data_IF_032163063425
#
_entry.id   IF_032163063425
#
_cell.length_a   1.000
_cell.length_b   1.000
_cell.length_c   1.000
_cell.angle_alpha   90.00
_cell.angle_beta   90.00
_cell.angle_gamma   90.00
#
_symmetry.space_group_name_H-M   'P 1'
#
loop_
_entity.id
_entity.type
_entity.pdbx_description
1 polymer ?
#
# COMPACT_ATOMS: atom_id res chain seq x y z
N UNK A 1 7.40 7.36 44.77
CA UNK A 1 7.19 5.98 43.61
C UNK A 1 7.48 6.83 42.09
N UNK A 2 7.88 7.87 41.88
CA UNK A 2 7.45 8.42 40.70
C UNK A 2 8.60 8.56 39.77
N UNK A 3 10.13 8.36 40.20
CA UNK A 3 11.40 8.02 39.17
C UNK A 3 11.20 6.79 38.49
N UNK A 4 11.01 5.98 38.91
CA UNK A 4 10.30 5.00 38.28
C UNK A 4 9.34 5.00 36.82
N UNK A 5 8.32 5.50 36.99
CA UNK A 5 7.44 5.66 36.17
C UNK A 5 8.14 6.53 34.90
N UNK A 6 8.58 7.51 35.53
CA UNK A 6 9.41 8.83 34.48
C UNK A 6 10.22 8.22 33.25
N UNK A 7 11.56 7.18 34.11
CA UNK A 7 12.47 6.38 33.69
C UNK A 7 12.22 5.50 32.65
N UNK A 8 10.61 5.22 32.85
CA UNK A 8 9.98 4.28 31.75
C UNK A 8 9.59 4.84 31.22
N UNK A 9 9.06 6.14 31.15
CA UNK A 9 8.29 6.89 29.76
C UNK A 9 9.54 7.24 29.21
N UNK A 10 10.61 7.88 29.44
CA UNK A 10 11.91 8.39 28.86
C UNK A 10 12.11 7.19 28.15
N UNK A 11 12.45 6.26 28.65
CA UNK A 11 13.02 5.02 28.10
C UNK A 11 12.22 3.91 27.86
N UNK A 12 11.53 3.70 26.07
CA UNK A 12 10.35 2.67 25.75
C UNK A 12 10.25 1.52 25.97
N UNK A 13 10.74 1.04 27.03
CA UNK A 13 10.25 -0.10 27.88
C UNK A 13 9.37 -0.70 27.45
N UNK A 14 9.23 -1.80 26.94
CA UNK A 14 8.10 -2.58 26.13
C UNK A 14 6.94 -3.29 27.77
N UNK A 15 6.08 -3.00 27.29
CA UNK A 15 5.17 -2.99 28.21
C UNK A 15 4.41 -4.41 27.50
N UNK A 16 4.75 -6.00 28.08
CA UNK A 16 3.95 -7.04 27.21
C UNK A 16 1.99 -6.42 27.75
N UNK A 17 1.28 -6.35 26.79
CA UNK A 17 0.05 -6.32 27.36
C UNK A 17 -0.52 -4.94 26.62
N UNK A 18 -0.16 -3.78 26.74
CA UNK A 18 -0.78 -2.80 26.32
C UNK A 18 -0.56 -2.57 24.70
N UNK A 19 -1.26 -2.42 23.87
CA UNK A 19 -0.95 -1.60 22.53
C UNK A 19 -0.30 -0.30 23.12
N UNK A 20 1.22 -0.15 22.91
CA UNK A 20 1.97 1.09 23.18
C UNK A 20 1.36 2.13 21.73
N UNK A 21 0.79 3.18 22.50
CA UNK A 21 0.46 4.07 22.80
C UNK A 21 1.60 5.55 22.56
N UNK A 22 2.06 5.31 21.65
CA UNK A 22 3.13 5.92 21.43
C UNK A 22 3.74 6.55 19.79
N UNK A 23 3.51 6.26 18.78
CA UNK A 23 3.06 6.90 17.76
C UNK A 23 2.09 7.31 16.79
N UNK A 24 2.59 8.42 16.53
CA UNK A 24 1.12 9.24 15.52
C UNK A 24 0.52 8.12 14.71
N UNK A 25 -0.48 7.66 14.04
CA UNK A 25 -1.13 6.72 13.38
C UNK A 25 -1.92 7.44 12.10
N UNK A 26 -2.30 7.06 11.21
CA UNK A 26 -3.24 7.56 10.05
C UNK A 26 -4.39 6.78 10.23
N UNK A 27 -5.50 6.90 10.21
CA UNK A 27 -6.85 6.18 10.23
C UNK A 27 -7.20 5.75 9.21
N UNK A 28 -7.09 3.85 9.26
CA UNK A 28 -7.19 2.96 8.09
C UNK A 28 -8.67 3.77 7.45
N UNK A 29 -9.80 3.91 7.99
CA UNK A 29 -11.19 4.16 7.58
C UNK A 29 -11.99 2.91 7.54
N UNK A 30 -11.77 1.76 8.41
CA UNK A 30 -12.04 0.80 8.77
C UNK A 30 -12.11 0.90 10.25
N UNK A 31 -12.77 0.92 11.14
CA UNK A 31 -13.34 0.97 12.52
C UNK A 31 -12.87 -0.49 13.47
N UNK A 32 -13.01 -1.76 12.52
CA UNK A 32 -12.78 -2.84 13.19
C UNK A 32 -11.20 -3.00 12.93
N UNK A 33 -10.18 -1.87 11.83
CA UNK A 33 -8.92 -2.66 12.06
C UNK A 33 -8.25 -1.46 12.67
N UNK A 34 -8.95 -0.46 12.90
CA UNK A 34 -8.32 0.75 13.34
C UNK A 34 -8.16 0.15 14.81
N UNK A 35 -9.35 -0.28 15.83
CA UNK A 35 -9.64 -0.90 16.94
C UNK A 35 -8.49 -2.11 17.34
N UNK A 36 -7.76 -2.71 16.15
CA UNK A 36 -7.07 -3.75 16.05
C UNK A 36 -5.14 -2.76 16.19
N UNK A 37 -5.20 -1.94 15.41
CA UNK A 37 -3.83 -1.14 15.17
C UNK A 37 -3.31 -0.66 16.19
N UNK A 38 -2.72 -0.59 17.45
CA UNK A 38 -1.82 0.23 18.07
C UNK A 38 -2.26 1.77 17.59
N UNK A 39 -2.46 2.68 18.30
CA UNK A 39 -2.77 4.21 18.11
C UNK A 39 -3.74 4.60 17.21
N UNK A 40 -4.65 3.49 16.64
CA UNK A 40 -5.79 3.62 16.12
C UNK A 40 -5.89 3.57 14.56
N UNK A 41 -5.04 3.26 13.88
CA UNK A 41 -4.77 3.54 12.47
C UNK A 41 -3.21 2.69 11.80
N UNK A 42 -3.08 3.26 10.71
CA UNK A 42 -1.76 2.53 10.23
C UNK A 42 -0.39 3.54 11.17
N UNK A 43 0.66 2.85 11.48
CA UNK A 43 1.91 3.11 12.02
C UNK A 43 2.36 4.53 11.00
N UNK A 44 2.84 5.67 11.62
CA UNK A 44 3.18 6.69 11.06
C UNK A 44 4.72 6.45 11.34
N UNK A 45 5.84 6.53 10.17
CA UNK A 45 7.14 6.67 11.43
C UNK A 45 7.67 4.67 11.02
N UNK A 46 6.42 3.87 10.47
CA UNK A 46 7.05 2.52 10.11
C UNK A 46 6.73 1.84 9.08
N UNK A 47 7.16 0.34 8.79
CA UNK A 47 6.60 -0.02 7.45
C UNK A 47 5.71 -1.06 7.95
N UNK A 48 4.49 -0.80 7.09
CA UNK A 48 3.44 -2.14 7.04
C UNK A 48 3.70 -2.76 6.39
N UNK A 49 3.57 -3.92 6.21
CA UNK A 49 3.47 -4.60 4.72
C UNK A 49 2.27 -5.28 4.50
N UNK A 50 2.15 -5.14 3.69
CA UNK A 50 0.41 -5.63 3.13
C UNK A 50 1.12 -7.04 1.71
N UNK A 51 0.61 -7.95 2.93
CA UNK A 51 0.92 -9.03 2.08
C UNK A 51 -0.44 -10.13 1.19
N UNK A 52 -0.21 -10.26 -0.29
CA UNK A 52 -1.34 -11.08 -1.07
C UNK A 52 -0.70 -12.09 -1.80
N UNK A 53 -1.82 -12.98 -2.24
CA UNK A 53 -0.99 -14.28 -3.10
C UNK A 53 -1.61 -13.86 -4.46
N UNK A 54 -1.96 -12.88 -4.85
CA UNK A 54 -2.18 -11.92 -6.64
C UNK A 54 -3.06 -10.52 -6.32
N UNK A 55 -2.29 -9.88 -7.05
CA UNK A 55 -2.82 -8.64 -7.73
C UNK A 55 -4.11 -8.47 -7.77
N UNK A 56 -4.99 -7.80 -7.67
CA UNK A 56 -6.42 -7.48 -7.77
C UNK A 56 -7.40 -8.30 -6.98
N UNK A 57 -7.06 -8.49 -5.99
CA UNK A 57 -8.00 -8.77 -4.86
C UNK A 57 -8.79 -7.87 -4.22
N UNK A 58 -8.33 -7.12 -4.24
CA UNK A 58 -8.71 -5.20 -3.44
C UNK A 58 -7.83 -5.07 -2.27
N UNK A 59 -7.01 -5.37 -2.58
CA UNK A 59 -5.61 -4.59 -1.43
C UNK A 59 -5.59 -3.39 -1.77
N UNK A 60 -5.89 -2.53 -2.51
CA UNK A 60 -5.89 -1.34 -3.02
C UNK A 60 -7.15 -0.80 -1.90
N UNK A 61 -8.21 -1.28 -1.50
CA UNK A 61 -9.45 -1.10 -0.86
C UNK A 61 -9.06 -0.45 0.85
N UNK A 62 -8.03 -1.93 0.94
CA UNK A 62 -7.49 -1.58 2.31
C UNK A 62 -6.81 0.00 2.71
N UNK A 63 -6.36 0.26 1.69
CA UNK A 63 -5.58 1.48 2.26
C UNK A 63 -6.17 2.99 1.61
N UNK A 64 -6.86 2.64 0.13
CA UNK A 64 -7.35 3.83 -0.66
C UNK A 64 -8.06 5.09 0.69
N UNK A 65 -8.81 4.66 2.12
CA UNK A 65 -9.68 5.33 2.74
C UNK A 65 -8.47 6.43 3.29
N UNK A 66 -7.48 5.77 3.59
CA UNK A 66 -6.27 6.98 4.57
C UNK A 66 -5.54 7.65 3.22
N UNK A 67 -5.68 7.21 2.33
CA UNK A 67 -4.91 7.95 1.02
C UNK A 67 -5.92 8.95 0.80
N UNK A 68 -7.05 8.93 0.82
CA UNK A 68 -8.09 10.08 0.51
C UNK A 68 -8.15 10.81 1.73
N UNK A 69 -8.41 10.81 2.53
CA UNK A 69 -8.08 11.17 3.74
C UNK A 69 -6.52 12.20 4.05
N UNK A 70 -5.43 11.43 3.84
CA UNK A 70 -4.03 12.37 3.60
C UNK A 70 -4.19 13.54 2.36
N UNK A 71 -4.38 13.22 1.38
CA UNK A 71 -4.92 13.78 0.24
C UNK A 71 -5.57 15.35 0.32
N UNK A 72 -6.41 15.62 1.22
CA UNK A 72 -7.79 15.92 1.42
C UNK A 72 -6.95 17.09 2.50
N UNK A 73 -6.02 16.07 3.24
CA UNK A 73 -5.11 17.03 4.32
C UNK A 73 -4.31 17.99 3.57
N UNK A 74 -4.17 17.98 2.95
CA UNK A 74 -2.95 18.45 1.95
C UNK A 74 -1.88 18.16 1.77
N UNK A 75 -1.51 16.62 2.58
CA UNK A 75 -0.30 16.04 2.34
C UNK A 75 0.36 14.61 0.75
N UNK A 76 1.15 15.40 0.82
CA UNK A 76 1.92 15.14 -0.49
C UNK A 76 1.85 12.69 -0.13
N UNK A 77 1.46 12.20 -1.38
CA UNK A 77 1.43 10.35 -1.01
C UNK A 77 2.02 10.46 -2.50
N UNK A 78 2.84 9.19 -2.17
CA UNK A 78 4.03 8.59 -3.69
C UNK A 78 3.18 7.23 -3.86
N UNK A 79 3.06 7.05 -4.93
CA UNK A 79 2.61 5.62 -5.45
C UNK A 79 3.86 4.89 -6.20
N UNK A 80 5.29 4.02 -5.53
CA UNK A 80 5.91 4.00 -6.18
C UNK A 80 5.86 2.38 -6.72
N UNK A 81 6.62 2.26 -7.85
CA UNK A 81 6.71 1.02 -8.90
C UNK A 81 5.18 0.45 -8.67
N UNK A 82 3.60 1.06 -9.04
CA UNK A 82 2.50 0.27 -8.92
C UNK A 82 2.84 -0.82 -10.12
N UNK A 83 2.30 -1.94 -10.50
CA UNK A 83 2.71 -3.28 -11.32
C UNK A 83 1.58 -2.64 -12.93
N UNK A 84 0.59 -2.05 -12.52
CA UNK A 84 0.06 -1.50 -13.13
C UNK A 84 -0.09 0.03 -13.11
N UNK A 85 -0.72 0.82 -14.65
CA UNK A 85 -1.17 2.41 -14.60
C UNK A 85 -2.38 2.36 -13.52
N UNK A 86 -1.80 3.61 -12.21
CA UNK A 86 -2.92 3.74 -11.95
C UNK A 86 -4.08 4.59 -12.70
N UNK A 87 -5.34 4.18 -12.42
CA UNK A 87 -6.59 4.68 -13.44
C UNK A 87 -6.89 6.17 -12.56
N UNK A 88 -6.75 7.14 -12.92
CA UNK A 88 -6.73 8.70 -12.41
C UNK A 88 -8.62 8.33 -12.08
N UNK A 89 -9.32 8.63 -12.77
CA UNK A 89 -10.81 8.18 -12.60
C UNK A 89 -11.17 7.92 -11.65
N UNK A 90 -10.81 6.41 -11.54
CA UNK A 90 -11.02 5.43 -10.33
C UNK A 90 -10.73 5.84 -8.92
N UNK A 91 -9.54 6.78 -8.52
CA UNK A 91 -8.44 6.96 -7.48
C UNK A 91 -9.51 8.35 -7.19
N UNK A 92 -9.75 9.15 -8.32
CA UNK A 92 -11.11 10.55 -8.07
C UNK A 92 -12.42 9.93 -7.57
N UNK A 93 -12.95 8.86 -7.98
CA UNK A 93 -14.11 8.23 -7.31
C UNK A 93 -14.09 7.81 -6.45
N UNK A 94 -12.78 7.16 -5.97
CA UNK A 94 -12.49 6.79 -4.52
C UNK A 94 -11.66 7.71 -3.63
N UNK A 95 -12.63 9.32 -3.84
CA UNK A 95 -12.44 10.50 -2.78
C UNK A 95 -11.09 11.17 -2.58
N UNK A 96 -9.65 10.57 -3.64
CA UNK A 96 -8.27 10.70 -3.78
C UNK A 96 -8.41 12.30 -4.59
N UNK A 97 -7.76 13.18 -3.51
CA UNK A 97 -6.77 14.38 -4.51
C UNK A 97 -5.84 14.10 -5.76
N UNK A 98 -5.63 13.83 -6.82
CA UNK A 98 -5.02 13.44 -7.94
C UNK A 98 -4.03 14.08 -7.48
N UNK A 99 -4.02 15.86 -7.61
CA UNK A 99 -3.28 16.62 -7.10
C UNK A 99 -2.02 16.28 -6.60
N UNK A 100 -2.39 15.35 -5.23
CA UNK A 100 -1.56 15.55 -4.36
C UNK A 100 -0.66 13.97 -4.58
N UNK A 101 -1.27 12.93 -5.64
CA UNK A 101 -0.63 11.54 -5.79
C UNK A 101 0.43 12.21 -6.57
N UNK A 102 1.97 11.48 -6.36
CA UNK A 102 2.50 11.10 -7.39
C UNK A 102 3.10 10.05 -7.82
N UNK A 103 2.94 9.61 -8.78
CA UNK A 103 3.29 7.82 -9.30
C UNK A 103 5.05 8.50 -9.73
N UNK A 104 5.52 7.34 -9.30
CA UNK A 104 6.96 7.15 -9.41
C UNK A 104 6.87 5.66 -10.31
N UNK A 105 7.22 5.88 -11.59
CA UNK A 105 7.79 4.34 -12.17
C UNK A 105 9.35 4.63 -11.91
N UNK A 106 9.43 3.06 -11.50
CA UNK A 106 10.86 2.23 -11.81
C UNK A 106 11.21 1.60 -12.77
N UNK A 107 11.92 1.42 -13.82
CA UNK A 107 12.29 0.51 -14.56
C UNK A 107 13.24 -1.04 -13.93
N UNK A 108 13.93 -1.18 -12.97
CA UNK A 108 13.71 -2.00 -11.86
C UNK A 108 13.77 -2.16 -10.72
N UNK A 109 14.03 -3.25 -9.97
CA UNK A 109 14.10 -3.30 -8.69
C UNK A 109 15.28 -2.10 -7.95
N UNK A 110 16.32 -2.22 -8.05
CA UNK A 110 17.37 -1.30 -7.79
C UNK A 110 16.75 0.24 -7.85
N UNK A 111 16.11 0.57 -8.93
CA UNK A 111 15.76 2.00 -8.63
C UNK A 111 14.28 2.09 -8.16
N UNK A 112 13.68 0.91 -8.14
CA UNK A 112 12.70 1.35 -6.93
C UNK A 112 13.13 1.74 -5.61
N UNK A 113 13.96 0.58 -5.14
CA UNK A 113 14.65 0.35 -3.67
C UNK A 113 15.18 1.78 -3.88
N UNK A 114 16.27 2.55 -4.48
CA UNK A 114 17.16 3.62 -4.33
C UNK A 114 15.64 4.97 -4.33
N UNK A 115 14.75 4.82 -5.41
CA UNK A 115 13.70 5.67 -5.86
C UNK A 115 13.15 5.77 -4.34
N UNK A 116 12.67 4.53 -3.17
CA UNK A 116 11.94 4.67 -2.16
C UNK A 116 12.77 5.31 -0.77
N UNK A 117 14.40 5.17 -0.92
CA UNK A 117 15.17 5.85 -0.07
C UNK A 117 14.92 7.61 -0.36
N UNK A 118 15.38 8.06 -1.26
CA UNK A 118 14.86 9.42 -1.67
C UNK A 118 13.63 9.80 -1.33
N UNK A 119 12.53 9.33 -1.74
CA UNK A 119 11.22 9.82 -1.04
C UNK A 119 11.08 9.63 0.16
N UNK A 120 11.66 8.46 0.90
CA UNK A 120 11.81 8.91 2.19
C UNK A 120 12.93 10.03 3.10
N UNK A 121 13.64 9.93 2.84
CA UNK A 121 14.89 11.17 3.00
C UNK A 121 14.44 12.52 2.54
N UNK A 122 13.70 12.81 1.62
CA UNK A 122 13.08 13.98 1.54
C UNK A 122 12.56 14.67 2.60
N UNK A 123 11.96 13.53 3.46
CA UNK A 123 10.54 14.33 4.52
C UNK A 123 9.55 14.95 4.39
N UNK A 124 9.43 15.29 2.85
CA UNK A 124 8.30 15.92 2.60
C UNK A 124 7.22 14.27 2.09
N UNK A 125 7.46 13.62 2.24
CA UNK A 125 6.59 12.53 2.13
C UNK A 125 5.71 11.99 3.07
N UNK A 126 4.60 11.66 3.33
CA UNK A 126 3.37 11.55 4.38
C UNK A 126 2.93 10.24 3.86
N UNK A 127 2.81 9.81 2.93
CA UNK A 127 2.37 8.34 2.95
C UNK A 127 3.08 8.05 0.97
N UNK A 128 3.76 6.81 1.46
CA UNK A 128 4.54 5.14 0.44
C UNK A 128 3.80 4.31 0.16
N UNK A 129 3.15 4.74 -0.75
CA UNK A 129 2.72 3.03 -0.86
C UNK A 129 4.09 2.50 -2.41
N UNK A 130 4.36 1.25 -1.65
CA UNK A 130 5.47 0.49 -2.83
C UNK A 130 5.21 -0.43 -3.31
N UNK A 131 5.51 -1.40 -4.14
CA UNK A 131 5.58 -2.53 -4.53
C UNK A 131 7.53 -3.22 -4.68
N UNK A 132 7.70 -3.82 -4.01
CA UNK A 132 8.63 -4.34 -3.63
C UNK A 132 8.91 -5.26 -3.23
N UNK A 133 8.22 -5.97 -4.60
CA UNK A 133 8.07 -7.80 -4.01
C UNK A 133 8.96 -8.61 -3.70
N UNK A 134 10.50 -8.22 -3.94
CA UNK A 134 11.80 -9.00 -4.07
C UNK A 134 12.71 -7.93 -2.93
N UNK A 135 12.08 -7.31 -2.26
CA UNK A 135 12.38 -6.74 -1.23
C UNK A 135 13.23 -7.52 0.05
N UNK A 136 14.22 -7.35 -0.07
CA UNK A 136 15.34 -8.68 0.95
C UNK A 136 15.62 -7.21 3.00
N UNK A 137 15.66 -8.40 3.54
CA UNK A 137 15.68 -7.99 5.04
C UNK A 137 16.77 -6.79 5.15
N UNK A 138 17.51 -6.76 4.50
CA UNK A 138 18.87 -5.45 4.62
C UNK A 138 17.99 -3.94 4.51
N UNK A 139 17.66 -4.20 3.10
CA UNK A 139 16.99 -2.92 2.08
C UNK A 139 15.64 -2.39 3.12
N UNK A 140 15.09 -3.55 3.79
CA UNK A 140 13.60 -3.58 4.73
C UNK A 140 13.92 -2.77 5.64
N UNK A 141 15.64 -2.96 5.95
CA UNK A 141 15.39 -2.55 7.69
C UNK A 141 16.38 -0.81 7.02
N UNK A 142 16.96 -0.66 6.39
CA UNK A 142 17.23 0.64 5.77
C UNK A 142 15.95 1.38 5.51
N UNK A 143 15.11 1.15 4.64
CA UNK A 143 14.06 1.49 4.84
C UNK A 143 12.72 1.89 5.81
N UNK A 144 12.93 0.92 6.84
CA UNK A 144 12.28 1.30 8.05
C UNK A 144 13.19 2.36 8.55
N UNK A 145 14.49 2.45 8.96
CA UNK A 145 15.22 3.71 9.14
C UNK A 145 14.78 4.88 8.82
N UNK A 146 14.35 4.70 7.16
CA UNK A 146 14.45 6.10 6.85
C UNK A 146 12.83 6.52 6.90
N UNK A 147 11.87 4.99 7.02
CA UNK A 147 10.34 5.58 7.15
C UNK A 147 10.32 6.52 9.18
N UNK A 148 11.03 6.00 9.90
CA UNK A 148 11.42 6.61 10.95
C UNK A 148 11.51 8.17 11.24
N UNK A 149 12.50 8.19 10.49
CA UNK A 149 12.91 9.61 10.17
C UNK A 149 12.38 10.78 10.02
N UNK A 150 11.48 10.23 8.51
CA UNK A 150 10.39 11.12 8.01
C UNK A 150 9.54 10.98 8.08
N UNK A 151 8.95 10.35 9.46
CA UNK A 151 7.77 10.02 10.35
C UNK A 151 6.01 9.41 8.82
N UNK A 152 6.92 9.19 7.50
CA UNK A 152 6.24 8.71 7.07
C UNK A 152 5.35 7.23 7.16
N UNK A 153 4.16 7.47 6.64
CA UNK A 153 3.45 5.89 7.08
C UNK A 153 3.91 5.38 5.54
N UNK A 154 4.56 4.07 5.39
CA UNK A 154 5.20 3.23 4.33
C UNK A 154 4.06 1.87 4.11
N UNK A 155 3.33 1.73 3.32
CA UNK A 155 2.88 0.28 2.73
C UNK A 155 3.77 0.07 1.42
N UNK A 156 4.23 -1.47 1.78
CA UNK A 156 5.14 -2.03 1.00
C UNK A 156 3.82 -3.42 0.33
N UNK A 157 3.77 -3.41 -0.84
CA UNK A 157 3.38 -4.52 -1.26
C UNK A 157 4.05 -5.35 -1.24
N UNK A 158 3.78 -6.72 -1.29
CA UNK A 158 4.57 -8.44 -1.10
C UNK A 158 3.79 -9.49 -1.89
N UNK A 159 4.51 -10.73 -1.86
CA UNK A 159 3.68 -11.33 -2.30
C UNK A 159 3.66 -12.57 -0.68
N UNK A 160 2.71 -13.12 -0.73
CA UNK A 160 2.23 -13.85 0.86
C UNK A 160 3.25 -14.44 1.16
N UNK A 161 4.00 -15.07 0.08
CA UNK A 161 5.59 -16.07 0.48
C UNK A 161 6.40 -15.54 1.75
N UNK A 162 6.65 -13.83 0.98
CA UNK A 162 6.94 -13.26 2.36
C UNK A 162 7.04 -13.22 3.59
N UNK A 163 5.53 -13.80 4.04
CA UNK A 163 5.09 -14.04 5.13
C UNK A 163 5.80 -15.17 6.00
N UNK A 164 6.77 -16.07 5.79
CA UNK A 164 7.50 -16.78 6.03
C UNK A 164 9.21 -16.25 6.20
N UNK A 165 9.46 -14.77 5.51
CA UNK A 165 10.50 -14.00 5.58
C UNK A 165 10.48 -13.45 7.57
N UNK A 166 11.92 -13.36 7.65
CA UNK A 166 11.90 -11.66 8.79
C UNK A 166 12.09 -10.82 8.19
N UNK A 167 11.40 -9.99 9.24
CA UNK A 167 10.83 -8.63 8.58
C UNK A 167 10.74 -7.81 9.62
N UNK A 168 11.91 -6.23 9.38
CA UNK A 168 11.80 -5.29 10.24
C UNK A 168 10.61 -4.24 10.38
N UNK A 169 9.85 -4.58 9.54
CA UNK A 169 8.13 -3.84 9.35
C UNK A 169 7.00 -4.08 10.64
N UNK A 170 6.50 -2.84 11.01
CA UNK A 170 6.07 -2.70 12.46
C UNK A 170 5.01 -3.15 12.27
N UNK A 171 4.65 -3.37 11.12
CA UNK A 171 2.69 -4.05 10.89
C UNK A 171 2.93 -4.48 9.80
N UNK A 172 2.39 -6.37 9.90
CA UNK A 172 2.04 -7.17 8.35
C UNK A 172 0.92 -7.73 8.58
N UNK A 173 0.30 -7.65 7.70
CA UNK A 173 -0.94 -8.17 7.22
C UNK A 173 -1.24 -9.18 6.26
N UNK A 174 -1.07 -10.40 6.41
CA UNK A 174 -1.97 -11.14 5.21
C UNK A 174 -3.41 -10.57 5.00
N UNK A 175 -3.22 -11.01 3.20
CA UNK A 175 -4.88 -10.72 2.97
C UNK A 175 -5.37 -12.08 1.75
N UNK A 176 -6.03 -12.28 1.97
CA UNK A 176 -6.89 -13.32 1.11
C UNK A 176 -8.43 -12.86 0.47
N UNK A 177 -8.53 -12.99 -0.80
CA UNK A 177 -9.96 -12.79 -1.19
C UNK A 177 -11.05 -13.62 -0.57
N UNK A 178 -11.68 -13.28 -0.29
CA UNK A 178 -13.04 -13.99 0.44
C UNK A 178 -14.69 -13.50 0.05
N UNK A 179 -14.91 -13.89 -1.35
CA UNK A 179 -16.11 -13.62 -1.72
C UNK A 179 -16.17 -12.45 -2.31
N UNK A 180 -17.01 -11.56 -1.79
CA UNK A 180 -17.20 -10.07 -2.01
C UNK A 180 -16.18 -9.13 -0.90
N UNK A 181 -15.55 -9.83 0.22
CA UNK A 181 -14.86 -9.31 1.01
C UNK A 181 -13.41 -9.54 0.79
N UNK A 182 -12.57 -9.36 1.82
CA UNK A 182 -11.00 -9.34 1.87
C UNK A 182 -10.88 -9.50 3.11
N UNK A 183 -10.38 -10.89 3.60
CA UNK A 183 -9.81 -11.20 4.47
C UNK A 183 -8.14 -10.98 5.47
N UNK A 184 -8.48 -10.86 6.79
CA UNK A 184 -7.27 -9.71 6.92
C UNK A 184 -6.58 -10.71 8.00
N UNK A 185 -5.36 -11.04 7.92
CA UNK A 185 -4.64 -11.62 8.89
C UNK A 185 -3.75 -10.43 9.69
N UNK A 186 -3.71 -10.22 10.73
CA UNK A 186 -2.46 -9.40 11.00
C UNK A 186 -1.61 -10.28 11.57
N UNK A 187 -0.35 -10.55 10.81
CA UNK A 187 0.78 -11.52 11.24
C UNK A 187 1.76 -10.86 12.51
N UNK A 188 1.73 -9.64 12.21
CA UNK A 188 2.65 -8.98 13.44
C UNK A 188 2.12 -7.39 13.58
N UNK A 189 2.41 -7.02 14.50
CA UNK A 189 2.09 -5.83 14.97
C UNK A 189 2.62 -5.65 16.46
N UNK A 190 2.73 -4.31 16.89
CA UNK A 190 3.56 -3.80 18.37
C UNK A 190 2.25 -4.08 19.19
N UNK A 191 2.66 -4.53 20.51
CA UNK A 191 1.81 -4.78 21.61
C UNK A 191 1.02 -6.66 21.36
N UNK A 192 0.31 -6.49 22.09
CA UNK A 192 -0.61 -7.89 22.19
C UNK A 192 -0.60 -8.34 20.80
N UNK A 193 -0.80 -9.93 21.02
CA UNK A 193 -1.11 -10.32 20.21
C UNK A 193 -2.46 -10.09 19.18
N UNK A 194 -2.61 -10.02 17.51
CA UNK A 194 -3.61 -9.76 17.18
C UNK A 194 -5.34 -10.84 17.33
N UNK A 195 -6.51 -10.30 17.26
CA UNK A 195 -7.45 -11.09 17.62
C UNK A 195 -7.51 -12.21 15.93
N UNK A 196 -8.49 -12.77 15.74
CA UNK A 196 -9.41 -13.24 15.17
C UNK A 196 -9.13 -12.88 13.63
N UNK A 197 -8.84 -13.55 12.40
CA UNK A 197 -9.21 -12.47 11.24
C UNK A 197 -10.16 -11.82 10.93
N UNK A 198 -9.78 -10.42 10.35
CA UNK A 198 -10.57 -9.65 9.91
C UNK A 198 -11.48 -9.49 8.61
N UNK A 199 -13.03 -9.60 8.67
CA UNK A 199 -13.19 -9.34 7.30
C UNK A 199 -13.53 -7.70 7.23
N UNK A 200 -13.44 -7.82 5.80
CA UNK A 200 -13.21 -6.26 5.27
C UNK A 200 -14.18 -6.39 3.75
N UNK A 201 -15.55 -5.39 3.77
CA UNK A 201 -16.17 -5.34 2.29
C UNK A 201 -15.23 -4.91 1.35
N UNK A 202 -15.38 -5.27 0.06
CA UNK A 202 -14.63 -4.81 -1.48
C UNK A 202 -15.62 -4.64 -2.16
N UNK A 203 -15.45 -3.13 -2.04
CA UNK A 203 -16.30 -2.55 -3.52
C UNK A 203 -15.82 -2.98 -4.47
N UNK A 204 -16.21 -4.11 -5.37
CA UNK A 204 -16.29 -4.48 -6.72
C UNK A 204 -16.25 -3.43 -8.02
N UNK A 205 -15.46 -2.46 -8.44
CA UNK A 205 -15.15 -1.50 -8.94
C UNK A 205 -16.98 -1.82 -10.32
N UNK A 206 -17.40 -1.00 -10.81
CA UNK A 206 -18.42 -0.90 -11.80
C UNK A 206 -18.26 -1.28 -12.90
N UNK A 207 -16.91 -0.96 -13.48
CA UNK A 207 -16.41 -1.43 -14.85
C UNK A 207 -16.20 -2.94 -14.68
N UNK A 208 -15.91 -3.49 -13.67
CA UNK A 208 -15.92 -5.13 -13.68
C UNK A 208 -17.22 -5.49 -13.21
N UNK A 209 -18.57 -4.99 -13.43
CA UNK A 209 -19.69 -5.28 -13.35
C UNK A 209 -19.86 -5.38 -14.72
N UNK A 210 -19.77 -5.44 -15.59
CA UNK A 210 -20.59 -5.19 -17.06
C UNK A 210 -19.30 -5.51 -17.87
N UNK A 211 -18.84 -6.84 -17.62
CA UNK A 211 -18.20 -7.20 -19.15
C UNK A 211 -19.37 -8.34 -19.76
N UNK A 212 -20.42 -7.97 -20.10
CA UNK A 212 -21.25 -8.46 -21.46
C UNK A 212 -19.43 -8.28 -22.34
N UNK A 213 -19.13 -9.93 -23.04
CA UNK A 213 -18.14 -9.92 -24.13
C UNK A 213 -18.55 -8.94 -24.63
N UNK A 214 -17.40 -7.99 -25.32
CA UNK A 214 -17.75 -7.42 -26.67
C UNK A 214 -17.81 -8.13 -27.56
N UNK A 215 -18.97 -8.09 -28.51
CA UNK A 215 -19.22 -8.66 -29.28
C UNK A 215 -18.21 -9.23 -30.44
N UNK A 216 -17.64 -10.20 -30.72
CA UNK A 216 -16.67 -10.61 -31.60
C UNK A 216 -16.72 -9.88 -32.81
N UNK A 217 -16.35 -9.00 -33.96
CA UNK A 217 -16.03 -8.39 -35.17
C UNK A 217 -16.70 -9.21 -36.01
N UNK A 218 -18.02 -9.69 -36.14
CA UNK A 218 -18.20 -10.59 -37.44
C UNK A 218 -17.66 -10.60 -38.26
N UNK A 219 -17.11 -11.68 -38.63
CA UNK A 219 -16.31 -12.18 -39.67
C UNK A 219 -16.74 -11.84 -41.16
N UNK A 220 -16.42 -10.47 -41.42
CA UNK A 220 -17.05 -9.63 -42.33
C UNK A 220 -16.32 -9.28 -43.83
N UNK A 221 -15.09 -10.06 -44.38
CA UNK A 221 -14.91 -9.70 -45.96
C UNK A 221 -14.34 -8.81 -46.02
N UNK A 222 -13.02 -8.55 -46.30
CA UNK A 222 -12.42 -7.91 -47.62
C UNK A 222 -12.40 -6.40 -47.54
N UNK A 223 -11.47 -6.08 -47.24
CA UNK A 223 -11.06 -4.66 -47.68
C UNK A 223 -9.82 -5.04 -48.66
N UNK A 224 -9.70 -5.61 -50.20
CA UNK A 224 -8.96 -5.83 -50.54
C UNK A 224 -8.57 -4.09 -50.99
N UNK A 225 -7.85 -3.71 -51.96
CA UNK A 225 -7.27 -2.22 -52.39
C UNK A 225 -7.05 -1.13 -51.19
N UNK A 226 -6.03 -1.19 -51.05
CA UNK A 226 -4.95 0.43 -51.17
C UNK A 226 -3.77 0.00 -51.43
N UNK A 227 -3.40 -0.09 -52.73
CA UNK A 227 -2.08 0.03 -53.33
C UNK A 227 -1.69 1.63 -53.40
N UNK A 228 -0.48 1.48 -52.22
CA UNK A 228 -0.28 2.84 -52.16
C UNK A 228 1.22 3.07 -53.39
N UNK A 229 0.64 3.23 -54.83
CA UNK A 229 2.16 3.93 -55.67
C UNK A 229 2.69 4.74 -55.26
N UNK A 230 3.83 4.68 -54.40
CA UNK A 230 4.66 5.77 -54.08
C UNK A 230 5.86 5.08 -54.54
N UNK A 231 6.37 5.78 -55.68
CA UNK A 231 7.91 5.95 -56.34
C UNK A 231 9.27 6.30 -55.53
N UNK A 232 9.71 5.04 -55.75
CA UNK A 232 11.28 5.13 -54.78
C UNK A 232 12.27 5.72 -55.74
N UNK A 233 12.54 7.01 -55.60
CA UNK A 233 13.86 7.56 -56.35
C UNK A 233 14.91 6.96 -55.35
N UNK A 234 15.74 6.82 -56.34
CA UNK A 234 17.36 6.37 -55.67
C UNK A 234 17.93 7.58 -55.67
#
# INVERSE_FOLDING_TARGET
MSALEDLLQRHAVWRGGALSCAAPAVPSGFAALDRELPGGGWPAGALTEILGEREGIGELQLVLPAVAALSWAGKRIVWLAPPHLPYAPALAAAGIDVARLAVVRAPGRRDALWAAEQVLRAASCHALLAWLPGARYEELRRLAVAAEAGRAWVALFRPLQAAQESSPAALRIALQPDGDALSLRILKRRGAPAAAPLRLPVKRPVHALGRTPFPAPAAGHARDDRRLDLPVHA
#
